data_IF_062453072630
#
_entry.id   IF_062453072630
#
_cell.length_a   1.000
_cell.length_b   1.000
_cell.length_c   1.000
_cell.angle_alpha   90.00
_cell.angle_beta   90.00
_cell.angle_gamma   90.00
#
_symmetry.space_group_name_H-M   'P 1'
#
loop_
_entity.id
_entity.type
_entity.pdbx_description
1 polymer ?
#
# COMPACT_ATOMS: atom_id res chain seq x y z
N UNK A 1 1.16 -4.32 19.19
CA UNK A 1 -0.02 -3.63 20.00
C UNK A 1 -1.42 -4.08 20.07
N UNK A 2 -1.90 -3.51 21.31
CA UNK A 2 -2.33 -4.00 22.13
C UNK A 2 -4.20 -4.01 21.31
N UNK A 3 -4.98 -4.21 21.00
CA UNK A 3 -6.61 -4.17 20.19
C UNK A 3 -7.15 -2.59 21.00
N UNK A 4 -6.41 -2.16 22.29
CA UNK A 4 -7.03 -0.89 21.88
C UNK A 4 -6.26 0.32 21.69
N UNK A 5 -4.69 0.19 21.40
CA UNK A 5 -4.61 1.21 20.52
C UNK A 5 -4.35 1.21 19.07
N UNK A 6 -4.33 -0.04 18.83
CA UNK A 6 -5.30 0.12 17.21
C UNK A 6 -6.45 0.80 17.31
N UNK A 7 -7.48 0.20 18.17
CA UNK A 7 -8.84 1.54 17.88
C UNK A 7 -8.44 2.83 18.27
N UNK A 8 -7.46 3.42 19.18
CA UNK A 8 -7.24 4.80 19.54
C UNK A 8 -7.18 5.31 17.82
N UNK A 9 -6.02 5.05 17.17
CA UNK A 9 -5.83 5.13 16.33
C UNK A 9 -6.66 5.05 15.06
N UNK A 10 -7.28 4.15 15.13
CA UNK A 10 -8.72 3.62 14.31
C UNK A 10 -10.02 4.90 14.28
N UNK A 11 -10.42 5.18 15.81
CA UNK A 11 -11.26 6.78 16.20
C UNK A 11 -10.67 7.54 16.47
N UNK A 12 -9.46 7.63 16.22
CA UNK A 12 -8.61 8.91 16.75
C UNK A 12 -8.57 9.91 15.22
N UNK A 13 -7.65 11.37 15.82
CA UNK A 13 -7.32 11.75 14.77
C UNK A 13 -5.83 11.69 14.32
N UNK A 14 -5.34 10.91 15.01
CA UNK A 14 -3.74 10.52 14.25
C UNK A 14 -4.38 9.55 12.83
N UNK A 15 -3.49 9.78 11.77
CA UNK A 15 -4.05 9.24 10.71
C UNK A 15 -3.50 7.74 10.04
N UNK A 16 -1.99 7.29 11.11
CA UNK A 16 -1.17 6.20 11.21
C UNK A 16 -0.42 6.24 11.97
N UNK A 17 -0.30 5.11 12.91
CA UNK A 17 1.20 4.70 13.95
C UNK A 17 2.11 5.12 13.98
N UNK A 18 2.63 5.98 13.98
CA UNK A 18 3.98 6.54 13.79
C UNK A 18 5.27 5.92 14.57
N UNK A 19 4.65 5.21 15.98
CA UNK A 19 5.67 4.73 16.69
C UNK A 19 5.45 3.15 16.29
N UNK A 20 4.71 2.52 15.09
CA UNK A 20 4.90 0.88 14.53
C UNK A 20 5.97 1.67 13.29
N UNK A 21 5.15 2.74 12.61
CA UNK A 21 6.40 3.09 11.15
C UNK A 21 8.08 3.38 11.57
N UNK A 22 8.14 4.21 13.10
CA UNK A 22 9.48 4.40 13.59
C UNK A 22 10.07 3.00 13.57
N UNK A 23 9.13 2.25 14.57
CA UNK A 23 9.75 0.91 14.64
C UNK A 23 10.49 0.05 13.33
N UNK A 24 9.27 -0.48 12.56
CA UNK A 24 9.56 -0.72 10.83
C UNK A 24 10.81 0.07 9.95
N UNK A 25 10.80 1.37 10.66
CA UNK A 25 12.09 1.92 9.69
C UNK A 25 13.34 1.55 10.11
N UNK A 26 13.12 1.40 11.83
CA UNK A 26 14.42 1.26 12.51
C UNK A 26 14.84 -0.42 12.47
N UNK A 27 14.20 -1.64 12.50
CA UNK A 27 14.24 -2.87 11.94
C UNK A 27 14.61 -3.08 9.82
N UNK A 28 14.93 -1.96 9.45
CA UNK A 28 15.15 -1.92 8.17
C UNK A 28 13.81 -2.20 7.05
N UNK A 29 12.36 -2.41 7.52
CA UNK A 29 11.70 -3.32 6.89
C UNK A 29 11.04 -2.22 5.34
N UNK A 30 11.17 -0.97 5.56
CA UNK A 30 11.80 0.19 4.72
C UNK A 30 12.46 0.22 3.20
N UNK A 31 13.59 -0.81 4.02
CA UNK A 31 14.57 -0.56 3.19
C UNK A 31 14.81 -2.18 2.14
N UNK A 32 13.65 -3.27 2.27
CA UNK A 32 14.36 -4.43 2.43
C UNK A 32 14.51 -4.63 0.89
N UNK A 33 13.76 -3.94 -0.37
CA UNK A 33 13.83 -4.16 -1.63
C UNK A 33 14.90 -3.02 -2.37
N UNK A 34 15.07 -2.35 -1.49
CA UNK A 34 15.81 -0.94 -1.95
C UNK A 34 17.50 -1.60 -2.20
N UNK A 35 18.37 -1.55 -3.15
CA UNK A 35 19.79 -1.81 -3.32
C UNK A 35 20.41 -1.10 -2.37
N UNK A 36 21.80 -1.99 -2.13
CA UNK A 36 22.25 -1.09 -0.84
C UNK A 36 23.25 0.23 -1.67
N UNK A 37 23.38 -0.21 -3.27
CA UNK A 37 24.04 0.92 -3.22
C UNK A 37 23.37 2.64 -3.04
N UNK A 38 21.90 2.73 -2.70
CA UNK A 38 20.71 3.49 -2.53
C UNK A 38 20.38 3.49 -1.22
N UNK A 39 21.38 2.52 0.29
CA UNK A 39 20.59 2.95 1.33
C UNK A 39 19.76 1.71 2.50
N UNK A 40 19.53 0.70 1.35
CA UNK A 40 19.02 -0.35 1.42
C UNK A 40 19.69 -1.98 1.79
N UNK A 41 18.56 -2.57 1.97
CA UNK A 41 19.47 -3.70 2.60
C UNK A 41 19.37 -4.71 1.18
N UNK A 42 18.69 -4.17 0.20
CA UNK A 42 18.84 -5.37 -0.90
C UNK A 42 18.51 -6.88 -1.10
N UNK A 43 17.57 -7.28 -0.37
CA UNK A 43 16.50 -8.43 0.05
C UNK A 43 15.85 -8.64 -1.30
N UNK A 44 15.45 -9.85 -1.65
CA UNK A 44 14.51 -10.19 -2.87
C UNK A 44 12.41 -9.77 -1.79
N UNK A 45 12.14 -9.68 -3.55
CA UNK A 45 10.30 -9.57 -3.06
C UNK A 45 9.95 -10.74 -2.79
N UNK A 46 10.57 -11.99 -2.18
CA UNK A 46 10.13 -12.86 -1.64
C UNK A 46 9.79 -12.34 -0.03
N UNK A 47 11.15 -11.99 0.27
CA UNK A 47 11.00 -11.15 1.79
C UNK A 47 10.11 -10.10 1.88
N UNK A 48 9.91 -9.32 1.20
CA UNK A 48 9.01 -8.22 1.31
C UNK A 48 7.45 -8.92 1.69
N UNK A 49 7.24 -10.53 0.86
CA UNK A 49 6.19 -11.12 0.89
C UNK A 49 6.06 -11.31 2.31
N UNK A 50 6.61 -11.70 2.98
CA UNK A 50 6.91 -12.34 4.57
C UNK A 50 6.67 -11.29 4.75
N UNK A 51 7.17 -9.94 4.96
CA UNK A 51 6.75 -8.98 5.90
C UNK A 51 5.23 -8.27 5.48
N UNK A 52 4.35 -8.45 4.28
CA UNK A 52 3.14 -8.63 3.96
C UNK A 52 2.46 -9.07 4.80
N UNK A 53 2.63 -10.66 5.29
CA UNK A 53 1.86 -11.43 5.68
C UNK A 53 1.70 -10.74 6.99
N UNK A 54 2.75 -10.45 8.04
CA UNK A 54 2.90 -10.25 8.99
C UNK A 54 2.00 -8.49 8.95
N UNK A 55 2.30 -7.76 8.28
CA UNK A 55 1.37 -6.88 8.68
C UNK A 55 0.52 -6.73 8.53
N UNK A 56 -0.13 -7.41 7.34
CA UNK A 56 -1.96 -7.92 7.43
C UNK A 56 -2.44 -8.84 8.21
N UNK A 57 -1.66 -9.68 9.36
CA UNK A 57 -1.71 -10.29 10.29
C UNK A 57 -2.14 -9.35 11.79
N UNK A 58 -1.31 -8.30 11.55
CA UNK A 58 -1.70 -7.63 12.59
C UNK A 58 -1.98 -6.14 12.48
N UNK A 59 -2.61 -6.28 11.32
CA UNK A 59 -3.79 -4.71 10.67
C UNK A 59 -3.36 -3.58 10.72
N UNK A 60 -1.72 -3.84 10.27
CA UNK A 60 -1.05 -2.34 10.90
C UNK A 60 -1.28 -0.99 10.05
N UNK A 61 -2.21 0.08 10.67
CA UNK A 61 -2.55 1.02 9.78
C UNK A 61 -0.92 1.86 9.98
N UNK A 62 -0.46 1.70 8.96
CA UNK A 62 0.89 2.15 8.52
C UNK A 62 0.90 2.57 7.17
N UNK A 63 1.57 3.97 6.44
CA UNK A 63 1.38 4.03 5.12
C UNK A 63 2.96 3.25 4.27
N UNK A 64 3.08 1.79 4.67
CA UNK A 64 3.60 0.70 4.08
C UNK A 64 3.31 0.23 2.67
N UNK A 65 2.35 0.31 2.25
CA UNK A 65 1.77 -0.75 1.38
C UNK A 65 2.19 0.62 -0.25
N UNK A 66 1.34 1.94 0.38
CA UNK A 66 1.13 2.89 -0.10
C UNK A 66 3.11 3.57 -0.88
N UNK A 67 4.06 3.62 0.33
CA UNK A 67 5.50 3.94 0.29
C UNK A 67 6.22 3.00 -0.29
N UNK A 68 5.99 1.83 0.30
CA UNK A 68 7.59 0.62 -0.16
C UNK A 68 6.76 -0.33 -1.15
N UNK A 69 5.23 -0.91 -1.29
CA UNK A 69 4.92 -1.26 -2.31
C UNK A 69 4.66 -0.88 -3.68
N UNK A 70 3.88 0.63 -4.08
CA UNK A 70 4.09 0.60 -4.72
C UNK A 70 4.78 2.01 -5.07
N UNK A 71 5.16 3.45 -4.12
CA UNK A 71 6.25 4.37 -4.88
C UNK A 71 7.36 3.82 -4.62
N UNK A 72 7.81 3.27 -4.14
CA UNK A 72 9.39 2.91 -3.74
C UNK A 72 9.70 1.58 -5.24
N UNK A 73 8.53 1.20 -5.19
CA UNK A 73 8.46 0.17 -6.37
C UNK A 73 8.50 0.82 -7.52
N UNK A 74 7.61 2.20 -7.97
CA UNK A 74 7.71 2.60 -9.18
C UNK A 74 9.23 2.92 -9.82
N UNK A 75 9.81 3.58 -8.03
CA UNK A 75 11.21 4.22 -8.46
C UNK A 75 11.81 3.48 -9.08
N UNK A 76 12.38 2.19 -8.21
CA UNK A 76 12.91 1.18 -8.55
C UNK A 76 12.58 0.52 -9.82
N UNK A 77 11.40 0.26 -10.19
CA UNK A 77 11.58 -0.15 -12.02
C UNK A 77 11.73 0.98 -12.84
N UNK A 78 11.85 2.37 -12.77
CA UNK A 78 12.17 3.11 -13.48
C UNK A 78 13.67 3.34 -14.05
N UNK A 79 13.96 3.97 -15.40
CA UNK A 79 15.63 4.14 -15.72
C UNK A 79 16.41 5.44 -15.41
N UNK A 80 15.51 6.05 -14.42
CA UNK A 80 15.61 7.42 -13.81
C UNK A 80 16.31 7.48 -12.44
N UNK A 81 17.79 7.52 -12.88
CA UNK A 81 19.16 7.23 -12.06
C UNK A 81 18.94 8.03 -10.94
N UNK A 82 18.71 9.49 -11.38
CA UNK A 82 18.75 10.88 -10.24
C UNK A 82 18.03 10.83 -9.61
N UNK A 83 16.97 10.34 -9.78
CA UNK A 83 15.57 10.28 -9.01
C UNK A 83 15.34 8.63 -8.01
N UNK A 84 16.23 7.93 -8.15
CA UNK A 84 16.56 6.67 -7.74
C UNK A 84 17.77 7.10 -6.21
N UNK A 85 18.76 7.64 -6.85
CA UNK A 85 19.67 8.34 -6.13
C UNK A 85 19.41 9.47 -4.43
N UNK A 86 18.00 10.49 -5.53
CA UNK A 86 17.09 11.28 -4.39
C UNK A 86 16.85 10.76 -3.47
N UNK A 87 15.75 9.67 -4.15
CA UNK A 87 14.22 9.31 -3.24
C UNK A 87 14.56 8.24 -2.69
N UNK A 88 15.55 7.24 -3.19
CA UNK A 88 15.29 6.06 -2.45
C UNK A 88 15.64 5.47 -0.97
N UNK A 89 17.29 6.85 -0.57
CA UNK A 89 17.58 6.65 0.07
C UNK A 89 16.50 7.17 1.30
N UNK A 90 16.15 8.34 1.57
CA UNK A 90 15.02 8.52 2.15
C UNK A 90 13.98 7.77 2.19
N UNK A 91 13.24 7.20 1.06
CA UNK A 91 12.23 6.40 1.79
C UNK A 91 12.96 5.18 2.17
N UNK A 92 13.56 4.79 1.94
CA UNK A 92 14.38 3.15 2.91
C UNK A 92 14.50 3.74 4.27
N UNK A 93 15.00 4.95 4.62
CA UNK A 93 15.15 6.13 6.29
C UNK A 93 13.84 6.18 6.58
N UNK A 94 13.28 6.02 5.76
CA UNK A 94 11.28 6.10 6.62
C UNK A 94 11.12 7.86 6.35
N UNK A 95 11.96 8.59 5.81
CA UNK A 95 12.42 10.07 6.11
C UNK A 95 10.76 10.86 5.45
N UNK A 96 10.68 10.39 4.42
CA UNK A 96 9.39 10.65 3.30
C UNK A 96 8.60 9.07 2.98
N UNK A 97 7.57 9.60 3.02
CA UNK A 97 6.25 8.89 2.55
C UNK A 97 5.91 9.07 0.65
N UNK A 98 5.92 8.13 0.37
CA UNK A 98 5.30 8.30 -1.61
C UNK A 98 4.00 7.29 -1.62
N UNK A 99 2.96 7.96 -2.55
CA UNK A 99 2.29 7.00 -2.74
C UNK A 99 2.20 6.86 -4.31
N UNK A 100 0.95 6.43 -4.61
CA UNK A 100 0.70 6.26 -6.37
C UNK A 100 -0.84 6.72 -6.72
N UNK A 101 -0.71 7.66 -7.39
CA UNK A 101 -2.02 8.29 -7.83
C UNK A 101 -2.50 7.83 -9.17
N UNK A 102 -3.17 6.62 -9.27
CA UNK A 102 -3.70 6.19 -11.03
C UNK A 102 -5.27 6.22 -10.95
N UNK A 103 -6.05 6.28 -10.31
CA UNK A 103 -7.47 6.36 -10.51
C UNK A 103 -7.91 7.51 -10.93
N UNK A 104 -8.46 7.25 -11.47
CA UNK A 104 -10.09 8.98 -11.66
C UNK A 104 -10.97 8.59 -12.10
N UNK A 105 -11.40 7.11 -11.89
CA UNK A 105 -13.10 6.40 -11.74
C UNK A 105 -12.90 5.63 -10.81
N UNK A 106 -14.47 5.15 -11.28
CA UNK A 106 -14.75 4.13 -10.09
C UNK A 106 -14.68 2.78 -10.48
N UNK A 107 -14.36 2.73 -12.29
CA UNK A 107 -13.58 1.52 -13.26
C UNK A 107 -12.29 1.33 -12.71
N UNK A 108 -11.73 0.33 -13.32
CA UNK A 108 -10.46 -0.05 -13.18
C UNK A 108 -10.09 0.47 -14.24
N UNK A 109 -8.59 1.20 -13.90
CA UNK A 109 -8.18 2.22 -15.29
C UNK A 109 -7.67 1.29 -16.30
N UNK A 110 -7.60 1.24 -17.63
CA UNK A 110 -7.11 1.36 -18.58
C UNK A 110 -6.30 2.39 -19.11
N UNK A 111 -5.20 2.46 -20.11
CA UNK A 111 -4.58 3.46 -20.66
C UNK A 111 -4.89 4.63 -21.47
N UNK A 112 -5.95 4.06 -21.95
CA UNK A 112 -7.35 5.04 -22.61
C UNK A 112 -8.34 5.61 -21.77
N UNK A 113 -8.30 5.64 -20.37
CA UNK A 113 -9.05 5.95 -19.48
C UNK A 113 -7.93 6.94 -18.79
N UNK A 114 -7.09 7.33 -18.91
CA UNK A 114 -6.13 8.30 -18.13
C UNK A 114 -6.36 9.42 -18.96
N UNK A 115 -6.48 10.07 -18.00
CA UNK A 115 -7.16 11.70 -18.25
C UNK A 115 -6.44 13.09 -17.94
N UNK A 116 -6.08 12.40 -16.73
CA UNK A 116 -4.88 13.40 -16.21
C UNK A 116 -3.61 13.80 -16.73
N UNK A 117 -3.70 14.83 -17.53
CA UNK A 117 -2.30 15.36 -18.45
C UNK A 117 -1.26 15.99 -18.00
N UNK A 118 -0.13 15.80 -18.50
CA UNK A 118 1.59 16.43 -18.27
C UNK A 118 1.45 17.53 -19.43
N UNK A 119 1.77 18.00 -19.63
CA UNK A 119 2.44 19.21 -20.55
C UNK A 119 4.03 19.91 -19.82
N UNK A 120 5.37 19.43 -20.53
CA UNK A 120 6.43 19.24 -19.85
C UNK A 120 6.40 19.34 -19.13
N UNK A 121 6.70 20.01 -17.18
CA UNK A 121 7.19 19.83 -16.11
C UNK A 121 5.84 20.22 -15.26
N UNK A 122 4.57 19.54 -15.94
CA UNK A 122 3.43 20.59 -15.38
C UNK A 122 2.28 19.34 -15.42
N UNK A 123 1.67 19.04 -14.38
CA UNK A 123 0.72 18.12 -14.36
C UNK A 123 -0.76 18.58 -13.96
N UNK A 124 -1.95 18.60 -14.48
CA UNK A 124 -2.92 18.69 -14.53
C UNK A 124 -4.59 18.19 -14.27
N UNK A 125 -5.43 18.22 -13.49
CA UNK A 125 -6.21 17.17 -13.69
C UNK A 125 -6.55 15.97 -12.04
N UNK A 126 -7.62 15.40 -11.73
CA UNK A 126 -7.55 14.68 -10.32
C UNK A 126 -7.46 13.28 -10.43
N UNK A 127 -6.85 13.18 -9.36
CA UNK A 127 -6.99 11.15 -8.90
C UNK A 127 -8.04 11.22 -8.01
N UNK A 128 -8.31 9.86 -7.83
CA UNK A 128 -9.39 9.28 -7.20
C UNK A 128 -8.75 8.40 -6.20
N UNK A 129 -9.44 8.86 -4.88
CA UNK A 129 -9.06 7.34 -3.84
C UNK A 129 -7.27 6.81 -4.03
N UNK A 130 -6.49 8.09 -3.79
CA UNK A 130 -5.05 7.73 -3.58
C UNK A 130 -5.31 7.40 -2.02
N UNK A 131 -4.33 6.42 -2.02
CA UNK A 131 -3.79 5.73 -0.83
C UNK A 131 -2.68 6.50 -0.25
N UNK A 132 -3.45 6.69 1.08
CA UNK A 132 -2.20 7.69 1.87
C UNK A 132 -2.05 8.85 1.66
N UNK A 133 -2.70 9.32 0.02
CA UNK A 133 -2.74 10.47 -0.38
C UNK A 133 -2.02 12.13 0.62
N UNK A 134 -2.97 12.09 1.91
CA UNK A 134 -3.37 13.10 2.48
C UNK A 134 -2.48 12.85 3.55
N UNK A 135 -1.28 12.08 3.73
CA UNK A 135 -0.18 12.37 4.98
C UNK A 135 1.43 12.03 3.67
N UNK A 136 1.21 12.03 2.23
CA UNK A 136 2.52 11.60 1.72
C UNK A 136 3.21 12.16 1.44
N UNK A 137 4.58 12.91 0.92
CA UNK A 137 5.29 14.14 0.50
C UNK A 137 4.90 13.99 -0.96
N UNK A 138 4.92 12.90 -1.34
CA UNK A 138 4.85 12.78 -2.87
C UNK A 138 4.38 11.54 -3.38
N UNK A 139 3.38 11.60 -4.95
CA UNK A 139 3.04 10.57 -5.18
C UNK A 139 3.95 10.46 -6.75
N UNK A 140 3.56 9.30 -6.96
CA UNK A 140 4.22 8.71 -8.63
C UNK A 140 2.35 8.66 -9.33
N UNK A 141 2.29 9.68 -10.33
CA UNK A 141 1.37 10.07 -10.82
C UNK A 141 1.05 9.83 -12.67
N UNK A 142 -0.01 8.73 -12.68
CA UNK A 142 -0.08 8.50 -14.06
C UNK A 142 -0.49 9.49 -15.08
N UNK A 143 0.24 10.19 -15.97
CA UNK A 143 -0.51 11.12 -16.83
C UNK A 143 -0.36 11.03 -18.69
N UNK A 144 -1.33 11.62 -19.30
CA UNK A 144 -0.81 11.51 -20.20
C UNK A 144 0.18 12.41 -21.02
N UNK A 145 0.70 11.98 -22.02
CA UNK A 145 1.70 13.21 -22.72
C UNK A 145 1.72 12.94 -24.18
N UNK A 146 0.77 13.68 -24.95
CA UNK A 146 0.68 13.77 -26.05
C UNK A 146 -0.27 12.49 -26.61
N UNK A 147 0.80 11.37 -26.87
CA UNK A 147 -0.61 9.83 -27.21
C UNK A 147 -0.28 8.62 -25.79
N UNK A 148 0.97 9.00 -25.33
CA UNK A 148 1.73 7.89 -24.36
C UNK A 148 0.85 8.64 -23.21
N UNK A 149 1.46 7.30 -22.15
CA UNK A 149 0.57 7.51 -20.51
C UNK A 149 2.76 7.16 -19.99
N UNK A 150 3.03 8.44 -18.88
CA UNK A 150 3.95 8.50 -18.72
C UNK A 150 3.88 7.96 -17.04
N UNK A 151 4.57 8.04 -16.24
CA UNK A 151 4.50 8.34 -14.67
C UNK A 151 5.78 9.73 -14.50
N UNK A 152 5.50 10.61 -13.38
CA UNK A 152 5.26 11.45 -13.17
C UNK A 152 5.56 11.63 -11.37
N UNK A 153 6.46 11.76 -11.43
CA UNK A 153 7.02 12.49 -9.33
C UNK A 153 6.24 14.17 -9.31
N UNK A 154 5.43 14.21 -8.49
CA UNK A 154 5.22 15.18 -8.12
C UNK A 154 4.60 15.39 -6.41
N UNK A 155 5.58 16.65 -6.07
CA UNK A 155 5.42 17.12 -4.65
C UNK A 155 4.23 17.24 -4.29
N UNK A 156 3.36 16.73 -3.45
CA UNK A 156 2.59 17.02 -2.84
C UNK A 156 1.99 17.98 -1.81
N UNK A 157 2.93 18.76 -1.22
CA UNK A 157 3.09 20.02 -0.23
C UNK A 157 3.22 20.95 -0.95
N UNK A 158 3.12 21.04 -2.69
CA UNK A 158 3.14 21.96 -3.21
C UNK A 158 1.66 22.84 -3.30
N UNK A 159 1.70 24.04 -3.92
CA UNK A 159 0.30 24.97 -3.25
C UNK A 159 -0.53 25.09 -4.45
N UNK A 160 0.07 23.92 -5.43
CA UNK A 160 -0.87 24.03 -6.52
C UNK A 160 -1.42 22.23 -6.80
N UNK A 161 -1.39 21.53 -5.28
CA UNK A 161 -1.57 20.43 -5.43
C UNK A 161 -3.09 20.46 -4.42
N UNK A 162 -4.11 20.47 -4.25
CA UNK A 162 -5.20 20.35 -3.39
C UNK A 162 -5.48 18.83 -3.42
N UNK A 163 -5.64 18.62 -1.97
CA UNK A 163 -5.95 17.04 -1.30
C UNK A 163 -6.82 17.09 -0.15
N UNK A 164 -7.96 16.41 -0.84
CA UNK A 164 -9.21 16.17 0.04
C UNK A 164 -9.62 14.50 0.81
N UNK A 165 -9.32 14.75 1.49
CA UNK A 165 -9.11 13.63 2.86
C UNK A 165 -10.65 12.47 2.16
N UNK A 166 -10.86 11.36 2.06
CA UNK A 166 -11.93 10.61 2.21
C UNK A 166 -12.21 9.90 3.28
N UNK A 167 -13.25 10.34 3.63
CA UNK A 167 -14.21 9.02 4.80
C UNK A 167 -14.40 8.04 4.23
N UNK A 168 -13.70 6.93 4.52
CA UNK A 168 -13.89 5.57 3.72
C UNK A 168 -14.36 4.52 4.97
N UNK A 169 -14.95 2.87 4.61
CA UNK A 169 -15.84 2.37 5.10
C UNK A 169 -14.28 1.65 6.24
N UNK A 170 -12.79 1.41 5.71
CA UNK A 170 -12.40 0.92 6.38
C UNK A 170 -11.07 2.32 6.85
N UNK A 171 -11.01 2.65 7.99
CA UNK A 171 -10.23 3.48 8.34
C UNK A 171 -9.04 3.02 8.78
N UNK A 172 -8.85 1.78 8.36
CA UNK A 172 -7.31 1.48 9.19
C UNK A 172 -6.02 2.11 8.26
N UNK A 173 -6.43 2.87 6.74
CA UNK A 173 -5.90 3.43 5.82
C UNK A 173 -5.89 4.85 5.36
N UNK A 174 -5.64 5.65 5.04
CA UNK A 174 -6.47 6.79 4.97
C UNK A 174 -6.03 6.82 3.09
N UNK A 175 -7.15 7.70 2.56
CA UNK A 175 -7.05 7.82 0.74
C UNK A 175 -7.65 9.31 1.13
N UNK A 176 -7.04 9.79 -0.15
CA UNK A 176 -7.48 11.48 -0.86
C UNK A 176 -7.99 11.31 -2.35
N UNK A 177 -8.58 12.06 -2.45
CA UNK A 177 -8.71 12.60 -3.69
C UNK A 177 -7.55 13.64 -4.36
N UNK A 178 -6.81 13.69 -5.18
CA UNK A 178 -5.80 14.46 -5.41
C UNK A 178 -6.13 15.12 -6.71
N UNK A 179 -5.84 16.69 -6.89
CA UNK A 179 -6.48 17.63 -7.62
C UNK A 179 -5.16 18.34 -8.24
N UNK A 180 -4.43 18.58 -9.35
CA UNK A 180 -3.33 18.90 -9.99
C UNK A 180 -3.68 19.93 -10.51
N UNK A 181 -3.30 21.58 -10.26
CA UNK A 181 -3.70 22.96 -10.83
C UNK A 181 -2.42 23.16 -11.34
N UNK A 182 -2.01 22.41 -12.81
CA UNK A 182 -0.74 23.00 -12.88
C UNK A 182 0.50 22.83 -12.14
N UNK A 183 0.70 21.32 -11.50
CA UNK A 183 1.41 21.56 -10.15
C UNK A 183 3.22 21.07 -10.70
N UNK A 184 3.83 21.33 -10.69
CA UNK A 184 5.30 20.62 -10.98
C UNK A 184 5.38 19.76 -10.43
N UNK A 185 6.07 19.00 -11.63
CA UNK A 185 6.18 17.47 -11.84
C UNK A 185 7.37 17.32 -12.48
N UNK A 186 8.26 15.92 -11.92
CA UNK A 186 9.61 15.61 -12.74
C UNK A 186 8.94 14.25 -13.41
N UNK A 187 9.26 14.17 -14.66
CA UNK A 187 9.38 13.03 -15.28
C UNK A 187 10.31 12.03 -14.85
N UNK A 188 9.26 11.03 -14.23
CA UNK A 188 10.09 9.59 -13.62
C UNK A 188 10.35 8.43 -14.96
N UNK A 189 9.24 8.04 -15.51
CA UNK A 189 9.27 7.04 -16.68
C UNK A 189 8.24 7.75 -18.27
N UNK A 190 9.04 8.06 -19.18
CA UNK A 190 8.09 8.27 -20.29
C UNK A 190 7.60 6.90 -21.11
N UNK A 191 6.48 6.80 -21.63
CA UNK A 191 6.03 5.45 -22.44
C UNK A 191 5.62 4.40 -21.43
N UNK A 192 5.00 4.58 -20.33
CA UNK A 192 5.14 3.70 -18.75
C UNK A 192 4.05 3.12 -18.53
N UNK A 193 3.16 2.74 -19.86
CA UNK A 193 2.05 1.56 -19.33
C UNK A 193 2.73 0.49 -19.00
N UNK A 194 3.31 -0.58 -19.59
CA UNK A 194 4.17 -1.36 -19.23
C UNK A 194 4.64 -1.45 -17.85
N UNK A 195 5.25 -0.41 -17.50
CA UNK A 195 5.94 -0.55 -16.23
C UNK A 195 4.99 -0.41 -14.99
N UNK A 196 3.91 0.28 -15.29
CA UNK A 196 2.39 0.59 -14.68
C UNK A 196 1.95 -0.82 -14.51
N UNK A 197 1.26 -1.38 -15.46
CA UNK A 197 1.15 -3.13 -15.07
C UNK A 197 2.02 -3.60 -14.41
N UNK A 198 3.32 -3.35 -14.42
CA UNK A 198 3.91 -4.82 -13.78
C UNK A 198 4.02 -4.28 -12.55
N UNK A 199 4.07 -2.41 -11.88
CA UNK A 199 3.65 -1.85 -10.49
C UNK A 199 2.40 -2.86 -10.29
N UNK A 200 1.46 -2.82 -10.80
CA UNK A 200 -0.06 -2.96 -10.41
C UNK A 200 0.04 -4.99 -10.08
N UNK A 201 0.78 -5.48 -11.08
CA UNK A 201 0.81 -7.12 -11.11
C UNK A 201 1.63 -7.41 -9.66
N UNK A 202 3.12 -6.53 -9.26
CA UNK A 202 3.73 -6.72 -8.27
C UNK A 202 3.06 -6.01 -6.58
N UNK A 203 2.66 -5.24 -6.68
CA UNK A 203 1.49 -4.82 -5.67
C UNK A 203 1.04 -5.39 -5.04
N UNK A 204 -0.24 -6.42 -6.27
CA UNK A 204 -1.23 -7.59 -6.20
C UNK A 204 -1.08 -8.34 -5.17
N UNK A 205 0.63 -8.67 -6.04
CA UNK A 205 0.84 -10.47 -4.84
C UNK A 205 1.25 -9.79 -3.72
N UNK A 206 1.73 -8.62 -3.14
CA UNK A 206 1.79 -8.08 -1.73
C UNK A 206 0.61 -7.64 -0.89
N UNK A 207 -0.29 -7.39 -1.12
CA UNK A 207 -2.16 -7.47 -1.22
C UNK A 207 -2.27 -8.73 -0.90
N UNK A 208 -1.70 -9.04 -1.55
CA UNK A 208 -2.79 -10.74 -1.17
C UNK A 208 -1.65 -11.49 0.06
N UNK A 209 -0.45 -11.22 -0.04
CA UNK A 209 -0.44 -11.88 1.12
C UNK A 209 -0.66 -10.91 2.92
N UNK A 210 -0.54 -9.83 2.33
CA UNK A 210 -1.65 -8.69 3.59
C UNK A 210 -2.63 -9.63 3.86
N UNK A 211 -3.21 -9.85 2.87
CA UNK A 211 -4.61 -10.70 2.74
C UNK A 211 -4.69 -11.87 3.44
N UNK A 212 -3.73 -12.90 3.07
CA UNK A 212 -3.54 -14.26 3.83
C UNK A 212 -3.44 -13.74 4.91
N UNK A 213 -2.48 -13.25 5.35
CA UNK A 213 -2.11 -12.53 7.03
C UNK A 213 -3.31 -12.79 7.70
N UNK A 214 -3.94 -11.32 7.48
CA UNK A 214 -5.23 -10.73 8.15
C UNK A 214 -6.39 -12.13 8.22
N UNK A 215 -6.52 -13.11 7.25
CA UNK A 215 -7.19 -14.54 7.08
C UNK A 215 -7.06 -15.04 7.92
N UNK A 216 -5.49 -15.13 8.02
CA UNK A 216 -5.02 -16.13 8.94
C UNK A 216 -5.61 -15.75 10.80
N UNK A 217 -5.30 -14.57 10.88
CA UNK A 217 -6.11 -13.82 11.99
C UNK A 217 -6.82 -14.01 12.76
N UNK A 218 -8.06 -13.99 11.72
CA UNK A 218 -9.43 -14.05 12.03
C UNK A 218 -9.98 -15.52 12.04
N UNK A 219 -8.91 -16.34 10.96
CA UNK A 219 -9.57 -18.18 11.61
C UNK A 219 -9.02 -18.57 12.79
N UNK A 220 -8.01 -18.24 13.44
CA UNK A 220 -7.00 -18.37 14.45
C UNK A 220 -8.20 -17.80 15.95
N UNK A 221 -9.04 -16.54 15.62
CA UNK A 221 -9.64 -15.87 16.63
C UNK A 221 -11.28 -16.72 16.41
N UNK A 222 -11.51 -17.09 15.63
CA UNK A 222 -12.47 -18.02 15.48
C UNK A 222 -12.49 -19.25 16.13
N UNK A 223 -11.21 -19.90 15.70
CA UNK A 223 -10.54 -21.16 16.17
C UNK A 223 -11.11 -20.98 17.96
N UNK A 224 -9.59 -19.89 18.43
CA UNK A 224 -10.08 -19.96 19.72
C UNK A 224 -11.12 -19.74 20.32
N UNK A 225 -12.10 -18.84 19.72
CA UNK A 225 -13.34 -18.27 19.82
C UNK A 225 -14.42 -19.54 20.83
N UNK A 226 -14.21 -20.77 19.37
CA UNK A 226 -15.24 -21.69 19.28
C UNK A 226 -14.61 -22.83 20.52
N UNK A 227 -13.34 -22.73 20.81
CA UNK A 227 -12.67 -23.48 21.77
C UNK A 227 -13.14 -23.11 23.65
N UNK A 228 -13.17 -21.81 23.55
CA UNK A 228 -13.65 -21.43 24.65
C UNK A 228 -15.19 -21.43 25.15
N UNK A 229 -15.89 -21.14 24.07
CA UNK A 229 -17.22 -21.11 24.25
C UNK A 229 -17.79 -22.49 24.05
N UNK A 230 -19.24 -22.70 25.42
CA UNK A 230 -19.79 -23.15 25.71
C UNK A 230 -21.15 -23.39 25.18
N UNK A 231 -21.87 -24.01 24.64
CA UNK A 231 -23.08 -24.43 24.65
C UNK A 231 -23.73 -25.83 24.37
N UNK A 232 -24.78 -26.29 25.14
CA UNK A 232 -25.60 -27.20 25.24
C UNK A 232 -24.35 -28.36 26.03
N UNK A 233 -23.88 -27.26 27.03
CA UNK A 233 -22.95 -28.49 27.91
C UNK A 233 -21.99 -28.82 27.56
N UNK A 234 -21.02 -28.55 26.47
CA UNK A 234 -19.84 -28.74 25.71
C UNK A 234 -19.21 -27.66 24.35
N UNK A 235 -17.91 -27.57 24.49
CA UNK A 235 -17.29 -26.34 23.68
C UNK A 235 -17.72 -26.20 21.91
N UNK A 236 -18.76 -25.30 21.60
CA UNK A 236 -19.06 -25.24 19.97
C UNK A 236 -17.54 -25.59 19.37
N UNK A 237 -16.44 -25.53 19.44
CA UNK A 237 -15.88 -26.50 18.66
C UNK A 237 -15.48 -28.23 18.68
N UNK A 238 -16.49 -28.91 19.48
CA UNK A 238 -16.74 -29.78 19.79
C UNK A 238 -17.28 -29.95 18.47
N UNK A 239 -18.49 -29.38 18.20
CA UNK A 239 -19.47 -30.01 16.87
C UNK A 239 -19.24 -30.02 15.30
N UNK A 240 -19.62 -30.81 15.14
CA UNK A 240 -18.99 -31.25 13.07
C UNK A 240 -19.23 -29.71 12.49
N UNK A 241 -20.14 -29.76 12.54
CA UNK A 241 -20.31 -28.19 11.60
C UNK A 241 -19.54 -26.98 12.11
N UNK A 242 -19.16 -26.54 13.09
CA UNK A 242 -18.50 -25.76 13.17
C UNK A 242 -16.47 -26.38 13.03
N UNK A 243 -16.05 -27.61 13.19
CA UNK A 243 -14.95 -28.66 12.68
C UNK A 243 -14.90 -28.33 11.34
N UNK A 244 -15.77 -28.67 10.75
CA UNK A 244 -15.79 -28.62 9.33
C UNK A 244 -15.70 -27.25 8.29
N UNK A 245 -16.09 -26.22 8.96
CA UNK A 245 -16.24 -24.80 8.82
C UNK A 245 -14.31 -24.27 8.90
N UNK A 246 -13.91 -24.90 9.94
CA UNK A 246 -12.44 -24.27 10.28
C UNK A 246 -11.41 -24.69 9.83
N UNK A 247 -11.70 -26.16 8.85
CA UNK A 247 -10.95 -26.98 8.50
C UNK A 247 -11.04 -26.56 6.85
N UNK A 248 -12.25 -26.22 6.20
CA UNK A 248 -12.72 -25.49 5.16
C UNK A 248 -11.56 -24.13 5.08
N UNK A 249 -11.68 -23.39 6.41
CA UNK A 249 -11.05 -21.82 5.85
C UNK A 249 -9.58 -22.44 6.15
N UNK A 250 -9.19 -23.65 6.95
CA UNK A 250 -7.53 -23.79 7.20
C UNK A 250 -6.96 -23.90 5.23
N UNK A 251 -7.26 -25.33 4.73
CA UNK A 251 -7.35 -25.72 3.01
C UNK A 251 -7.25 -24.42 2.66
N UNK A 252 -8.19 -23.50 2.20
CA UNK A 252 -8.41 -22.40 1.73
C UNK A 252 -7.14 -21.46 1.85
N UNK A 253 -6.72 -21.30 3.24
CA UNK A 253 -5.59 -20.21 3.62
C UNK A 253 -4.50 -21.03 2.96
N UNK A 254 -4.34 -21.96 3.09
CA UNK A 254 -2.54 -22.83 2.71
C UNK A 254 -3.36 -22.86 1.24
N UNK A 255 -3.97 -23.01 0.77
CA UNK A 255 -4.02 -22.90 -1.06
C UNK A 255 -3.46 -21.78 -1.41
N UNK A 256 -4.44 -20.45 -0.53
CA UNK A 256 -4.12 -18.75 -0.77
C UNK A 256 -2.53 -18.54 -0.80
N UNK A 257 -1.85 -19.28 0.25
CA UNK A 257 -0.57 -18.90 0.60
C UNK A 257 0.26 -19.30 -0.40
N UNK A 258 0.32 -20.72 -1.11
CA UNK A 258 1.29 -21.58 -2.00
C UNK A 258 1.00 -21.16 -3.06
N UNK A 259 -0.09 -20.46 -3.83
CA UNK A 259 0.21 -19.70 -5.09
C UNK A 259 0.85 -18.36 -5.56
#
# INVERSE_FOLDING_TARGET
ASDVYKRQILEGEEKFDEELWKSLVAMGLTATTIPEEYGGIGMGFLELCVIAEELGRGIAPVPFSSSVYLATTAILNSSNEDLKKEYLPKLAGGEIIGTFAHSEKTSFPDESSITVSASGNKISGQKLAVPDGDIADFAIVSATSGKNVGLYLVNLKNNKVIIETLDTFDPSRSHANVTFENAEAVLLQDDAWTSIEKLLDQSAVLFAFEQVGGAEAAMNMAKEYAMGRYAFGRAIASFQAIKHKVADMYVSLHLARSN
#
